data_IF_576626081258
#
_entry.id   IF_576626081258
#
_cell.length_a   1.000
_cell.length_b   1.000
_cell.length_c   1.000
_cell.angle_alpha   90.00
_cell.angle_beta   90.00
_cell.angle_gamma   90.00
#
_symmetry.space_group_name_H-M   'P 1'
#
loop_
_entity.id
_entity.type
_entity.pdbx_description
1 polymer ?
#
# COMPACT_ATOMS: atom_id res chain seq x y z
N UNK A 1 -24.84 -38.83 -12.95
CA UNK A 1 -24.57 -37.88 -11.79
C UNK A 1 -24.50 -36.49 -12.26
N UNK A 2 -25.61 -35.57 -11.81
CA UNK A 2 -25.60 -34.11 -11.76
C UNK A 2 -24.18 -33.61 -11.54
N UNK A 3 -24.01 -32.10 -12.55
CA UNK A 3 -22.81 -31.63 -11.79
C UNK A 3 -23.17 -30.71 -10.89
N UNK A 4 -22.36 -31.00 -9.33
CA UNK A 4 -22.55 -30.32 -7.91
C UNK A 4 -22.02 -28.85 -8.74
N UNK A 5 -23.34 -27.73 -8.49
CA UNK A 5 -22.58 -26.59 -8.84
C UNK A 5 -20.84 -25.81 -8.37
N UNK A 6 -20.85 -26.48 -7.30
CA UNK A 6 -20.16 -25.85 -6.15
C UNK A 6 -19.66 -27.15 -5.64
N UNK A 7 -18.44 -27.84 -5.96
CA UNK A 7 -17.50 -28.94 -5.65
C UNK A 7 -17.07 -28.54 -3.78
N UNK A 8 -17.08 -29.56 -3.10
CA UNK A 8 -16.50 -29.32 -1.76
C UNK A 8 -16.78 -28.06 -0.81
N UNK A 9 -17.93 -27.74 -1.66
CA UNK A 9 -18.55 -26.13 -0.66
C UNK A 9 -19.08 -26.43 0.67
N UNK A 10 -19.38 -27.73 1.04
CA UNK A 10 -19.17 -27.81 2.49
C UNK A 10 -18.15 -28.04 3.15
N UNK A 11 -16.88 -27.70 2.72
CA UNK A 11 -15.37 -27.62 3.54
C UNK A 11 -15.31 -26.38 3.39
N UNK A 12 -15.68 -25.34 3.13
CA UNK A 12 -15.51 -23.75 2.92
C UNK A 12 -16.55 -23.09 3.74
N UNK A 13 -17.76 -23.50 4.06
CA UNK A 13 -18.91 -22.48 4.46
C UNK A 13 -18.82 -23.25 6.08
N UNK A 14 -19.84 -21.87 6.72
CA UNK A 14 -20.33 -22.49 8.19
C UNK A 14 -21.59 -21.81 7.84
N UNK A 15 -22.42 -22.63 8.27
CA UNK A 15 -24.28 -22.26 8.28
C UNK A 15 -24.70 -21.87 9.45
N UNK A 16 -25.30 -20.49 9.20
CA UNK A 16 -25.70 -19.19 10.42
C UNK A 16 -26.86 -20.17 10.75
N UNK A 17 -27.22 -20.20 12.58
CA UNK A 17 -28.50 -20.70 12.87
C UNK A 17 -28.59 -19.76 13.99
N UNK A 18 -29.47 -19.04 14.49
CA UNK A 18 -29.95 -18.48 15.44
C UNK A 18 -28.80 -17.39 15.86
N UNK A 19 -28.08 -16.98 15.09
CA UNK A 19 -27.36 -15.83 15.19
C UNK A 19 -25.39 -16.64 15.26
N UNK A 20 -25.20 -18.04 15.30
CA UNK A 20 -24.51 -18.41 15.75
C UNK A 20 -23.71 -19.70 14.52
N UNK A 21 -22.30 -19.00 13.79
CA UNK A 21 -22.06 -20.21 13.15
C UNK A 21 -21.15 -21.50 13.26
N UNK A 22 -21.95 -22.57 12.35
CA UNK A 22 -21.80 -23.82 12.78
C UNK A 22 -21.38 -24.50 11.82
N UNK A 23 -20.15 -25.57 11.59
CA UNK A 23 -20.02 -26.41 10.90
C UNK A 23 -20.88 -27.34 10.26
N UNK A 24 -20.94 -27.59 8.99
CA UNK A 24 -22.08 -28.60 8.48
C UNK A 24 -21.41 -29.76 8.51
N UNK A 25 -22.33 -30.38 8.48
CA UNK A 25 -22.63 -31.55 9.22
C UNK A 25 -23.17 -32.84 7.84
N UNK A 26 -22.41 -33.48 7.20
CA UNK A 26 -22.67 -34.16 6.30
C UNK A 26 -22.47 -33.55 4.72
N UNK A 27 -23.14 -34.15 4.08
CA UNK A 27 -23.86 -33.52 2.48
C UNK A 27 -24.59 -32.31 2.31
N UNK A 28 -25.83 -32.45 3.43
CA UNK A 28 -27.00 -31.83 3.27
C UNK A 28 -26.71 -30.29 3.57
N UNK A 29 -26.01 -29.22 2.56
CA UNK A 29 -26.52 -27.99 2.00
C UNK A 29 -27.45 -28.00 1.47
N UNK A 30 -28.15 -27.20 1.29
CA UNK A 30 -29.39 -27.01 0.58
C UNK A 30 -29.35 -25.29 0.16
N UNK A 31 -28.24 -25.58 -0.86
CA UNK A 31 -28.28 -23.63 -1.25
C UNK A 31 -29.92 -23.19 -1.83
N UNK A 32 -29.47 -21.92 -0.86
CA UNK A 32 -30.54 -21.16 -0.70
C UNK A 32 -32.05 -21.23 0.24
N UNK A 33 -31.75 -21.86 1.16
CA UNK A 33 -32.36 -22.57 2.22
C UNK A 33 -31.91 -21.93 3.54
N UNK A 34 -30.57 -21.61 3.75
CA UNK A 34 -29.84 -21.61 4.85
C UNK A 34 -28.88 -20.32 4.47
N UNK A 35 -28.65 -19.64 5.64
CA UNK A 35 -27.74 -18.53 5.70
C UNK A 35 -26.45 -19.00 5.54
N UNK A 36 -25.22 -19.00 4.49
CA UNK A 36 -24.12 -19.65 4.84
C UNK A 36 -23.15 -18.74 4.63
N UNK A 37 -22.00 -18.63 5.58
CA UNK A 37 -20.93 -17.34 5.47
C UNK A 37 -19.81 -18.65 5.01
N UNK A 38 -18.86 -17.80 4.38
CA UNK A 38 -17.48 -18.56 3.86
C UNK A 38 -16.47 -18.35 5.26
N UNK A 39 -16.18 -19.41 5.25
CA UNK A 39 -15.43 -19.74 6.88
C UNK A 39 -13.87 -20.33 7.19
N UNK A 40 -13.90 -21.30 6.07
CA UNK A 40 -13.31 -22.24 5.93
C UNK A 40 -12.98 -23.32 7.29
N UNK A 41 -13.79 -23.53 8.08
CA UNK A 41 -13.33 -24.12 9.34
C UNK A 41 -13.55 -25.34 9.56
N UNK A 42 -13.99 -26.19 8.45
CA UNK A 42 -13.98 -27.70 8.27
C UNK A 42 -12.67 -27.74 7.69
N UNK A 43 -12.11 -27.08 6.38
CA UNK A 43 -10.76 -26.99 5.57
C UNK A 43 -9.91 -27.21 6.94
N UNK A 44 -9.74 -26.27 7.51
CA UNK A 44 -8.51 -25.74 8.49
C UNK A 44 -8.54 -26.86 10.03
N UNK A 45 -9.58 -27.17 10.36
CA UNK A 45 -9.91 -27.89 11.44
C UNK A 45 -9.91 -29.37 11.36
N UNK A 46 -10.47 -29.91 10.55
CA UNK A 46 -10.61 -30.87 9.71
C UNK A 46 -10.78 -32.31 8.86
N UNK A 47 -9.62 -31.59 8.30
CA UNK A 47 -8.64 -32.02 6.69
C UNK A 47 -7.26 -32.13 7.16
N UNK A 48 -6.45 -32.79 6.29
CA UNK A 48 -5.12 -32.81 6.45
C UNK A 48 -4.16 -31.92 5.75
N UNK A 49 -5.09 -31.03 5.46
CA UNK A 49 -4.54 -29.62 4.28
C UNK A 49 -3.69 -28.96 5.29
N UNK A 50 -3.90 -28.38 6.45
CA UNK A 50 -2.84 -27.33 7.35
C UNK A 50 -1.81 -28.29 7.07
N UNK A 51 -1.28 -29.61 7.84
CA UNK A 51 -0.70 -30.63 8.21
C UNK A 51 0.27 -30.17 6.73
N UNK A 52 0.33 -30.10 5.22
CA UNK A 52 0.85 -30.32 4.14
C UNK A 52 0.80 -29.53 4.19
N UNK A 53 0.02 -28.18 3.93
CA UNK A 53 0.57 -26.43 3.95
C UNK A 53 1.97 -25.85 4.57
N UNK A 54 1.67 -26.63 5.75
CA UNK A 54 2.92 -26.44 6.87
C UNK A 54 4.57 -26.83 6.31
N UNK A 55 4.24 -28.42 5.58
CA UNK A 55 4.75 -29.12 5.00
C UNK A 55 5.62 -28.25 4.23
N UNK A 56 5.02 -27.62 2.82
CA UNK A 56 5.02 -27.38 1.60
C UNK A 56 5.99 -26.03 2.49
N UNK A 57 5.35 -25.48 2.90
CA UNK A 57 6.20 -23.95 3.25
C UNK A 57 7.67 -24.23 4.48
N UNK A 58 6.99 -24.96 4.90
CA UNK A 58 8.77 -25.51 5.61
C UNK A 58 10.17 -26.42 4.57
N UNK A 59 9.68 -27.16 3.77
CA UNK A 59 10.27 -27.38 3.00
C UNK A 59 11.03 -26.44 1.82
N UNK A 60 9.79 -25.35 1.11
CA UNK A 60 10.03 -24.34 0.63
C UNK A 60 10.96 -23.45 1.47
N UNK A 61 10.49 -23.13 2.21
CA UNK A 61 11.75 -22.22 3.20
C UNK A 61 12.97 -22.75 3.47
N UNK A 62 13.23 -23.79 3.95
CA UNK A 62 14.48 -24.48 3.38
C UNK A 62 15.26 -24.54 2.11
N UNK A 63 14.82 -24.89 1.03
CA UNK A 63 15.01 -24.50 -0.08
C UNK A 63 15.69 -22.84 -0.36
N UNK A 64 14.72 -22.18 0.31
CA UNK A 64 15.23 -20.81 0.31
C UNK A 64 16.08 -20.45 0.37
N UNK A 65 16.41 -20.52 2.21
CA UNK A 65 17.00 -20.18 3.34
C UNK A 65 16.23 -19.10 3.55
N UNK A 66 15.42 -19.51 3.87
CA UNK A 66 14.64 -17.61 4.58
C UNK A 66 12.72 -18.24 3.86
N UNK A 67 12.05 -17.79 5.06
CA UNK A 67 10.93 -17.68 5.53
C UNK A 67 10.13 -17.67 3.90
N UNK A 68 8.99 -18.58 3.00
CA UNK A 68 8.36 -18.08 2.04
C UNK A 68 6.61 -17.77 1.98
N UNK A 69 6.49 -16.59 1.24
CA UNK A 69 5.19 -16.63 0.68
C UNK A 69 4.44 -17.52 -0.55
N UNK A 70 3.38 -18.42 -0.28
CA UNK A 70 2.84 -19.09 -1.32
C UNK A 70 1.70 -18.73 -1.91
N UNK A 71 1.42 -18.65 -2.81
CA UNK A 71 -0.17 -18.99 -3.46
C UNK A 71 0.05 -20.34 -4.07
N UNK A 72 -1.39 -20.60 -3.71
CA UNK A 72 -1.83 -22.33 -4.67
C UNK A 72 -2.97 -22.48 -5.08
N UNK A 73 -3.35 -23.84 -5.77
CA UNK A 73 -4.57 -24.02 -5.65
C UNK A 73 -4.38 -25.67 -5.50
N UNK A 74 -5.88 -25.69 -5.29
CA UNK A 74 -6.04 -27.27 -4.56
C UNK A 74 -7.07 -28.01 -5.47
N UNK A 75 -7.74 -28.76 -5.91
CA UNK A 75 -8.34 -29.68 -6.50
C UNK A 75 -9.10 -30.68 -5.70
N UNK A 76 -8.61 -31.00 -4.35
CA UNK A 76 -9.17 -32.11 -3.76
C UNK A 76 -8.28 -33.33 -3.32
N UNK A 77 -7.19 -33.26 -3.88
CA UNK A 77 -6.02 -34.30 -3.86
C UNK A 77 -4.83 -33.99 -3.72
N UNK A 78 -4.16 -32.52 -4.73
CA UNK A 78 -3.43 -32.16 -4.74
C UNK A 78 -3.24 -30.96 -4.72
N UNK A 79 -1.87 -30.38 -4.28
CA UNK A 79 -1.24 -28.86 -4.19
C UNK A 79 -0.67 -28.50 -5.33
N UNK A 80 -1.45 -27.64 -5.15
CA UNK A 80 -0.35 -26.93 -7.14
C UNK A 80 -0.07 -25.50 -6.75
N UNK A 81 1.58 -25.50 -6.42
CA UNK A 81 2.09 -24.38 -5.66
C UNK A 81 2.15 -23.58 -7.38
N UNK A 82 1.47 -22.15 -6.98
CA UNK A 82 1.05 -21.12 -8.54
C UNK A 82 2.31 -19.85 -8.00
N UNK A 83 2.55 -19.98 -7.02
CA UNK A 83 4.02 -18.46 -6.92
C UNK A 83 4.36 -19.35 -5.50
N UNK A 84 5.89 -18.96 -5.38
CA UNK A 84 6.27 -19.37 -4.11
C UNK A 84 7.50 -18.23 -4.17
N UNK A 85 7.58 -16.91 -3.56
CA UNK A 85 8.60 -16.23 -2.69
C UNK A 85 8.82 -16.02 -1.36
N UNK A 86 10.63 -15.94 -1.19
CA UNK A 86 11.08 -15.91 -0.43
C UNK A 86 10.85 -14.58 0.49
N UNK A 87 10.34 -14.76 1.58
CA UNK A 87 9.90 -13.16 2.04
C UNK A 87 11.55 -12.74 3.01
N UNK A 88 11.33 -11.21 1.99
CA UNK A 88 12.25 -10.12 2.13
C UNK A 88 12.08 -10.23 4.01
N UNK A 89 13.73 -10.84 4.58
CA UNK A 89 13.83 -9.62 5.93
C UNK A 89 14.38 -8.60 5.02
N UNK A 90 13.51 -7.96 5.99
CA UNK A 90 13.53 -6.14 5.52
C UNK A 90 15.18 -6.60 6.36
N UNK A 91 16.57 -5.88 5.52
CA UNK A 91 18.02 -6.04 6.08
C UNK A 91 18.11 -4.82 7.05
N UNK A 92 18.10 -5.99 8.32
CA UNK A 92 18.87 -5.17 9.80
C UNK A 92 18.35 -3.61 9.66
N UNK A 93 16.65 -3.21 9.48
CA UNK A 93 16.35 -1.71 9.50
C UNK A 93 16.89 -1.09 10.65
N UNK A 94 18.03 -0.60 10.68
CA UNK A 94 18.47 0.02 12.14
C UNK A 94 17.12 0.45 12.82
N UNK A 95 16.69 0.57 13.61
CA UNK A 95 15.57 1.12 14.85
C UNK A 95 16.10 2.45 14.71
N UNK A 96 15.58 3.15 13.37
CA UNK A 96 15.19 4.65 13.15
C UNK A 96 14.84 5.60 14.12
N UNK A 97 15.98 5.74 15.64
CA UNK A 97 14.98 7.04 16.50
C UNK A 97 14.51 7.83 15.88
N UNK A 98 13.38 7.93 15.86
CA UNK A 98 12.40 9.18 15.75
C UNK A 98 13.22 10.67 16.74
N UNK A 99 14.01 11.47 16.13
CA UNK A 99 14.64 13.00 16.52
C UNK A 99 13.73 13.37 17.58
N UNK A 100 13.63 13.79 18.55
CA UNK A 100 12.95 14.25 19.50
C UNK A 100 12.67 16.15 19.42
N UNK A 101 13.76 16.58 18.77
CA UNK A 101 13.68 17.90 18.67
C UNK A 101 14.19 18.72 17.66
N UNK A 102 12.97 18.19 16.82
CA UNK A 102 12.95 18.71 15.39
C UNK A 102 12.21 20.27 15.55
N UNK A 103 12.63 21.49 15.23
CA UNK A 103 11.58 22.60 14.76
C UNK A 103 10.80 22.46 14.39
N UNK A 104 9.44 22.60 14.35
CA UNK A 104 8.37 22.30 13.95
C UNK A 104 8.13 22.69 12.74
N UNK A 105 8.75 23.88 12.56
CA UNK A 105 8.75 24.32 10.72
C UNK A 105 9.68 23.81 9.89
N UNK A 106 10.80 22.90 10.50
CA UNK A 106 11.74 21.91 9.32
C UNK A 106 10.56 20.50 9.39
N UNK A 107 9.49 20.16 9.68
CA UNK A 107 9.07 18.70 10.20
C UNK A 107 7.77 19.01 8.40
N UNK A 108 7.76 18.17 7.47
CA UNK A 108 6.76 18.08 6.93
C UNK A 108 5.78 17.18 7.01
N UNK A 109 5.76 16.07 7.70
CA UNK A 109 4.55 15.30 7.69
C UNK A 109 5.28 14.01 9.30
N UNK A 110 4.07 13.67 9.88
CA UNK A 110 4.64 12.66 10.96
C UNK A 110 3.55 11.60 10.70
N UNK A 111 3.74 10.48 10.96
CA UNK A 111 2.80 8.92 10.40
C UNK A 111 2.75 8.83 12.11
N UNK A 112 1.09 8.28 12.55
CA UNK A 112 1.22 7.20 13.68
C UNK A 112 0.36 6.03 13.11
N UNK A 113 0.55 4.93 13.04
CA UNK A 113 0.51 3.70 12.96
C UNK A 113 0.57 3.23 11.41
N UNK A 114 0.90 1.68 11.46
CA UNK A 114 1.26 1.20 10.54
C UNK A 114 2.72 1.50 9.40
N UNK A 115 3.72 2.05 9.97
CA UNK A 115 5.20 2.16 10.31
C UNK A 115 5.98 1.30 10.11
N UNK A 116 6.52 1.39 8.91
CA UNK A 116 7.78 0.15 8.89
C UNK A 116 9.21 0.37 9.68
N UNK A 117 9.99 -0.26 9.65
CA UNK A 117 11.21 0.18 10.49
C UNK A 117 12.14 0.78 9.45
N UNK A 118 12.90 2.28 9.34
CA UNK A 118 14.01 2.29 8.27
C UNK A 118 14.02 3.61 8.44
N UNK A 119 15.44 4.21 7.53
CA UNK A 119 15.47 6.09 7.28
C UNK A 119 15.43 5.52 5.76
N UNK A 120 15.20 7.05 5.06
CA UNK A 120 15.65 7.59 4.06
C UNK A 120 15.72 8.92 4.41
N UNK A 121 17.12 8.89 3.21
CA UNK A 121 17.60 10.13 3.32
C UNK A 121 17.98 10.72 1.88
N UNK A 122 18.43 12.21 1.97
CA UNK A 122 18.63 12.84 0.64
C UNK A 122 17.73 13.03 -0.44
N UNK A 123 16.39 13.17 0.28
CA UNK A 123 15.31 13.12 -0.97
C UNK A 123 15.81 14.64 -1.37
N UNK A 124 15.48 14.57 -2.42
CA UNK A 124 15.51 15.64 -3.27
C UNK A 124 14.39 16.97 -3.96
N UNK A 125 13.86 15.13 -4.51
CA UNK A 125 11.99 15.52 -5.16
C UNK A 125 10.85 15.02 -4.00
N UNK A 126 9.85 16.15 -4.29
CA UNK A 126 8.20 14.83 -4.17
C UNK A 126 7.74 15.47 -4.83
N UNK A 127 6.40 14.61 -5.18
CA UNK A 127 6.11 14.34 -6.29
C UNK A 127 4.41 14.13 -5.46
N UNK A 128 3.68 15.58 -5.09
CA UNK A 128 2.73 15.60 -4.43
C UNK A 128 1.27 15.66 -5.44
N UNK A 129 0.37 14.62 -5.46
CA UNK A 129 -0.94 15.11 -5.81
C UNK A 129 -2.04 14.97 -4.80
N UNK A 130 -2.46 16.59 -4.86
CA UNK A 130 -3.36 17.13 -4.05
C UNK A 130 -4.70 15.79 -3.88
N UNK A 131 -4.78 15.97 -2.91
CA UNK A 131 -5.95 14.57 -2.43
C UNK A 131 -7.07 15.76 -2.85
N UNK A 132 -7.63 16.87 -1.99
CA UNK A 132 -8.47 17.34 -2.49
C UNK A 132 -8.79 18.17 -3.83
N UNK A 133 -7.62 18.35 -4.46
CA UNK A 133 -8.23 18.49 -5.60
C UNK A 133 -8.42 17.52 -6.64
N UNK A 134 -7.78 16.35 -6.22
CA UNK A 134 -7.54 14.70 -7.06
C UNK A 134 -9.46 14.67 -6.71
N UNK A 135 -9.82 14.60 -5.93
CA UNK A 135 -11.21 14.37 -5.62
C UNK A 135 -12.24 15.01 -6.27
N UNK A 136 -11.95 16.06 -6.42
CA UNK A 136 -12.98 17.47 -7.82
C UNK A 136 -12.78 16.88 -8.85
N UNK A 137 -12.09 16.05 -9.11
CA UNK A 137 -12.06 15.96 -10.52
C UNK A 137 -13.10 14.57 -11.12
N UNK A 138 -13.78 14.94 -12.16
CA UNK A 138 -15.29 14.40 -12.79
C UNK A 138 -14.55 13.16 -13.49
N UNK A 139 -13.74 14.22 -14.84
CA UNK A 139 -13.43 13.58 -15.63
C UNK A 139 -12.62 12.51 -15.28
N UNK A 140 -13.06 11.08 -15.80
CA UNK A 140 -12.11 10.05 -15.74
C UNK A 140 -10.89 10.14 -16.81
N UNK A 141 -10.86 10.66 -17.88
CA UNK A 141 -9.56 10.90 -18.58
C UNK A 141 -8.69 11.44 -17.88
N UNK A 142 -8.76 12.69 -16.80
CA UNK A 142 -8.07 13.76 -16.45
C UNK A 142 -7.47 12.16 -15.41
N UNK A 143 -7.99 12.07 -14.59
CA UNK A 143 -7.52 11.28 -13.53
C UNK A 143 -6.47 10.36 -13.76
N UNK A 144 -6.63 9.07 -15.03
CA UNK A 144 -5.57 8.41 -16.17
C UNK A 144 -4.80 9.44 -16.60
N UNK A 145 -4.81 10.58 -17.02
CA UNK A 145 -3.81 11.45 -17.11
C UNK A 145 -2.68 11.49 -16.30
N UNK A 146 -3.57 11.87 -14.97
CA UNK A 146 -2.70 11.90 -13.61
C UNK A 146 -1.26 10.75 -12.93
N UNK A 147 -2.33 9.67 -13.56
CA UNK A 147 -1.07 8.08 -13.39
C UNK A 147 0.06 7.99 -14.75
N UNK A 148 -0.36 8.50 -15.63
CA UNK A 148 0.45 8.74 -16.90
C UNK A 148 1.62 9.48 -16.58
N UNK A 149 1.54 10.93 -15.65
CA UNK A 149 1.98 12.19 -15.53
C UNK A 149 3.23 11.50 -14.26
N UNK A 150 2.43 10.55 -13.34
CA UNK A 150 3.26 9.64 -12.62
C UNK A 150 4.35 8.99 -13.07
N UNK A 151 3.44 7.85 -13.76
CA UNK A 151 4.84 7.62 -14.89
C UNK A 151 5.87 7.99 -15.29
N UNK A 152 5.51 8.78 -16.15
CA UNK A 152 6.49 9.85 -16.73
C UNK A 152 7.58 10.48 -16.08
N UNK A 153 7.05 10.79 -14.62
CA UNK A 153 7.75 11.48 -13.74
C UNK A 153 8.70 10.33 -13.06
N UNK A 154 8.50 9.42 -12.62
CA UNK A 154 9.30 8.09 -12.45
C UNK A 154 10.46 7.70 -13.54
N UNK A 155 10.09 7.99 -14.12
CA UNK A 155 10.86 7.75 -15.73
C UNK A 155 12.18 8.71 -15.70
N UNK A 156 11.67 10.06 -15.73
CA UNK A 156 12.72 11.01 -15.73
C UNK A 156 13.20 11.12 -14.64
N UNK A 157 12.56 10.94 -13.30
CA UNK A 157 13.42 11.06 -12.21
C UNK A 157 14.38 9.87 -11.42
N UNK A 158 14.97 8.90 -12.22
CA UNK A 158 15.16 7.11 -12.32
C UNK A 158 16.38 7.57 -11.40
N UNK A 159 17.15 8.55 -11.74
CA UNK A 159 18.44 9.06 -11.45
C UNK A 159 18.54 9.90 -10.10
N UNK A 160 17.56 10.47 -9.53
CA UNK A 160 16.77 11.19 -8.21
C UNK A 160 16.48 10.40 -7.28
N UNK A 161 17.10 11.22 -6.10
CA UNK A 161 15.95 10.55 -4.42
C UNK A 161 14.35 11.14 -4.74
N UNK A 162 13.36 10.44 -4.87
CA UNK A 162 12.09 11.28 -5.11
C UNK A 162 11.00 10.25 -4.00
N UNK A 163 10.30 11.17 -3.41
CA UNK A 163 9.09 10.17 -2.72
C UNK A 163 7.94 10.63 -3.95
N UNK A 164 6.61 9.58 -3.63
CA UNK A 164 5.48 9.94 -3.95
C UNK A 164 4.18 10.26 -3.36
N UNK A 165 3.39 11.17 -2.91
CA UNK A 165 2.92 11.50 -1.89
C UNK A 165 1.47 11.39 -3.06
N UNK A 166 0.29 10.99 -2.76
CA UNK A 166 -1.38 11.31 -3.17
C UNK A 166 -2.32 10.57 -2.15
N UNK A 167 -3.50 10.53 -3.28
CA UNK A 167 -4.60 10.24 -2.83
C UNK A 167 -4.54 8.68 -2.30
N UNK A 168 -5.49 8.53 -1.41
CA UNK A 168 -5.90 7.31 -1.40
C UNK A 168 -4.82 5.77 -1.52
N UNK A 169 -5.51 5.02 -2.59
CA UNK A 169 -4.74 3.56 -3.10
C UNK A 169 -4.47 3.59 -4.29
N UNK A 170 -2.94 3.53 -4.20
CA UNK A 170 -2.23 3.35 -5.67
C UNK A 170 -2.37 1.92 -5.74
N UNK A 171 -2.29 2.46 -7.35
CA UNK A 171 -2.94 0.60 -8.41
C UNK A 171 -4.15 0.24 -7.85
N UNK A 172 -5.24 1.18 -7.35
CA UNK A 172 -6.70 0.30 -7.64
C UNK A 172 -7.01 0.47 -9.29
N UNK A 173 -8.20 0.00 -9.21
CA UNK A 173 -9.15 -0.34 -10.35
C UNK A 173 -10.42 1.00 -10.51
N UNK A 174 -10.50 1.41 -9.56
CA UNK A 174 -11.38 1.89 -8.76
C UNK A 174 -10.84 3.45 -8.94
N UNK A 175 -10.80 4.26 -10.12
CA UNK A 175 -9.94 5.53 -9.97
C UNK A 175 -10.34 6.71 -8.74
N UNK A 176 -11.62 6.15 -8.17
CA UNK A 176 -12.01 7.29 -7.39
C UNK A 176 -11.55 6.94 -5.99
N UNK A 177 -11.00 5.85 -5.85
CA UNK A 177 -10.18 5.85 -4.86
C UNK A 177 -8.71 5.97 -4.33
N UNK A 178 -8.22 6.32 -5.63
CA UNK A 178 -6.51 6.82 -5.37
C UNK A 178 -6.28 6.78 -7.15
N UNK A 179 -4.94 6.44 -7.15
CA UNK A 179 -4.24 6.86 -8.56
C UNK A 179 -4.11 5.64 -9.43
N UNK A 180 -4.42 5.72 -10.26
CA UNK A 180 -4.73 4.64 -11.38
C UNK A 180 -3.06 4.24 -12.21
N UNK A 181 -2.32 3.36 -11.04
CA UNK A 181 -0.56 3.05 -11.89
C UNK A 181 -0.48 1.47 -12.08
N UNK A 182 0.72 1.58 -12.48
CA UNK A 182 1.21 0.01 -11.72
C UNK A 182 2.57 -0.13 -11.55
N UNK A 183 3.34 -0.82 -10.82
CA UNK A 183 4.35 -0.74 -10.51
C UNK A 183 5.50 -0.46 -11.09
N UNK A 184 5.44 -0.84 -12.66
CA UNK A 184 6.37 0.29 -12.68
C UNK A 184 6.40 1.52 -13.68
N UNK A 185 5.44 2.49 -12.73
CA UNK A 185 4.94 3.50 -12.86
C UNK A 185 5.39 4.19 -11.41
N UNK A 186 5.75 3.41 -10.68
CA UNK A 186 6.23 4.27 -9.59
C UNK A 186 7.59 3.60 -8.65
N UNK A 187 8.32 2.20 -9.35
CA UNK A 187 9.45 1.32 -9.15
C UNK A 187 10.67 2.19 -8.81
N UNK A 188 11.09 3.70 -9.29
CA UNK A 188 12.07 4.30 -8.76
C UNK A 188 12.02 5.48 -7.54
N UNK A 189 10.93 5.53 -6.87
CA UNK A 189 10.80 6.20 -5.39
C UNK A 189 10.98 5.43 -4.23
N UNK A 190 11.50 6.50 -3.61
CA UNK A 190 12.24 5.93 -2.29
C UNK A 190 10.91 5.40 -0.98
N UNK A 191 9.95 6.16 -1.11
CA UNK A 191 8.64 6.18 -0.28
C UNK A 191 7.49 6.22 -1.21
N UNK A 192 6.07 5.79 -1.05
CA UNK A 192 5.10 6.00 -1.38
C UNK A 192 4.12 6.20 -0.37
N UNK A 193 3.48 7.23 -0.49
CA UNK A 193 3.13 7.65 0.77
C UNK A 193 1.32 7.96 0.37
N UNK A 194 0.42 7.23 1.11
CA UNK A 194 -1.09 7.46 0.73
C UNK A 194 -1.29 8.48 1.79
N UNK A 195 -2.06 9.66 1.15
CA UNK A 195 -2.72 10.64 1.82
C UNK A 195 -4.31 10.49 1.76
N UNK A 196 -4.88 10.39 2.97
CA UNK A 196 -6.15 9.80 3.47
C UNK A 196 -6.55 11.29 3.91
N UNK A 197 -7.09 12.05 3.43
CA UNK A 197 -7.73 13.62 3.60
C UNK A 197 -9.21 13.61 3.52
N UNK A 198 -9.81 13.39 5.24
CA UNK A 198 -10.94 14.02 5.34
C UNK A 198 -11.60 14.93 4.99
N UNK A 199 -12.81 14.37 4.08
CA UNK A 199 -13.35 15.25 3.48
C UNK A 199 -15.11 14.91 3.26
N UNK A 200 -15.34 15.81 4.33
CA UNK A 200 -17.27 16.21 5.08
C UNK A 200 -16.60 14.78 6.18
N UNK A 201 -17.73 13.38 6.16
CA UNK A 201 -17.78 12.34 7.70
C UNK A 201 -16.59 11.48 7.17
N UNK A 202 -16.30 11.74 5.89
CA UNK A 202 -15.41 10.24 5.06
C UNK A 202 -14.31 10.41 4.72
N UNK A 203 -13.43 9.75 5.60
CA UNK A 203 -11.79 9.52 5.83
C UNK A 203 -11.90 8.18 4.30
N UNK A 204 -10.91 8.30 2.93
CA UNK A 204 -10.89 7.43 2.22
C UNK A 204 -9.42 6.21 2.67
N UNK A 205 -10.23 5.04 2.23
CA UNK A 205 -9.44 3.88 3.31
C UNK A 205 -8.29 3.88 2.06
N UNK A 206 -6.59 3.71 2.73
CA UNK A 206 -5.41 3.48 1.98
C UNK A 206 -5.57 1.79 1.89
N UNK A 207 -4.69 1.20 0.85
CA UNK A 207 -4.25 0.37 0.66
C UNK A 207 -3.21 -0.75 1.13
N UNK A 208 -2.28 0.10 1.81
CA UNK A 208 -1.06 -0.61 2.58
C UNK A 208 -0.25 -0.82 1.48
N UNK A 209 -0.30 -0.62 0.30
CA UNK A 209 0.13 -0.79 -0.66
C UNK A 209 0.39 -2.54 -1.43
N UNK A 210 -1.13 -2.96 -0.55
CA UNK A 210 -1.28 -4.23 -0.93
C UNK A 210 -1.58 -5.12 -2.51
N UNK A 211 -1.64 -4.22 -3.11
CA UNK A 211 -1.84 -4.33 -5.09
C UNK A 211 -0.28 -4.49 -4.97
N UNK A 212 0.79 -4.24 -4.71
CA UNK A 212 2.02 -4.25 -5.13
C UNK A 212 3.17 -4.23 -4.16
N UNK A 213 2.50 -5.10 -2.69
CA UNK A 213 3.14 -4.75 -1.80
C UNK A 213 4.49 -5.56 -1.47
N UNK A 214 4.49 -6.64 -2.42
CA UNK A 214 5.80 -7.62 -2.49
C UNK A 214 6.60 -6.84 -3.53
N UNK A 215 6.17 -6.28 -4.66
CA UNK A 215 7.43 -5.81 -5.59
C UNK A 215 7.89 -4.25 -4.38
N UNK A 216 6.82 -3.35 -3.81
CA UNK A 216 7.87 -2.28 -2.82
C UNK A 216 8.48 -2.59 -2.12
N UNK A 217 8.36 -3.69 -1.25
CA UNK A 217 9.35 -4.31 -0.10
C UNK A 217 10.68 -5.17 -1.28
N UNK A 218 10.35 -5.74 -2.13
CA UNK A 218 11.53 -5.97 -3.30
C UNK A 218 12.29 -4.89 -3.61
N UNK A 219 11.78 -3.90 -4.39
CA UNK A 219 12.76 -2.89 -4.42
C UNK A 219 13.23 -2.11 -3.55
N UNK A 220 13.11 -2.16 -2.19
CA UNK A 220 13.20 -1.59 -1.17
C UNK A 220 12.36 -0.10 -1.32
N UNK A 221 11.22 -0.15 -1.43
CA UNK A 221 9.95 0.86 -1.54
C UNK A 221 9.58 0.81 -0.18
N UNK A 222 9.93 2.09 0.47
CA UNK A 222 9.01 2.27 1.61
C UNK A 222 7.12 2.97 1.66
N UNK A 223 6.22 2.07 2.20
CA UNK A 223 5.03 2.60 1.87
C UNK A 223 4.91 3.07 3.71
N UNK A 224 4.01 4.17 3.54
CA UNK A 224 3.51 5.16 4.28
C UNK A 224 1.91 5.68 4.36
N UNK A 225 0.95 4.78 5.19
CA UNK A 225 -0.19 5.99 5.51
C UNK A 225 -0.16 6.76 6.05
N UNK A 226 -0.65 8.44 5.81
CA UNK A 226 -0.40 9.48 6.29
C UNK A 226 -2.35 10.10 6.39
N UNK A 227 -2.69 10.03 7.49
CA UNK A 227 -3.32 10.85 7.49
C UNK A 227 -3.80 11.79 8.49
N UNK A 228 -3.69 12.99 7.38
CA UNK A 228 -3.23 14.57 7.50
C UNK A 228 -4.43 15.27 9.05
N UNK A 229 -5.75 14.89 9.01
CA UNK A 229 -6.72 15.55 9.55
C UNK A 229 -6.82 14.48 10.93
N UNK A 230 -5.59 13.48 11.70
CA UNK A 230 -5.96 12.71 12.88
C UNK A 230 -5.04 14.00 14.09
N UNK A 231 -5.93 13.75 15.29
CA UNK A 231 -5.04 14.38 16.42
C UNK A 231 -3.49 14.15 16.52
N UNK A 232 -2.86 15.09 16.59
CA UNK A 232 -1.72 15.28 16.81
C UNK A 232 -0.49 14.58 15.84
N UNK A 233 -1.11 14.24 14.70
CA UNK A 233 -0.07 14.29 13.24
C UNK A 233 -0.09 16.14 12.76
N UNK A 234 1.17 15.80 12.39
CA UNK A 234 2.38 17.21 11.53
C UNK A 234 1.82 16.86 10.75
N UNK A 235 1.23 17.93 9.38
CA UNK A 235 1.20 17.86 8.05
C UNK A 235 1.46 19.39 7.54
N UNK A 236 2.22 19.20 7.09
CA UNK A 236 2.77 20.68 6.69
C UNK A 236 2.30 21.45 4.79
N UNK A 237 1.05 21.07 4.82
CA UNK A 237 0.03 21.16 3.72
C UNK A 237 0.39 22.73 3.18
N UNK A 238 0.55 23.84 4.20
CA UNK A 238 1.50 25.02 3.49
C UNK A 238 2.56 24.97 2.74
N UNK A 239 3.43 24.40 3.02
CA UNK A 239 4.49 23.97 2.30
C UNK A 239 4.32 23.24 0.71
N UNK A 240 3.57 22.47 0.99
CA UNK A 240 3.07 21.66 -0.10
C UNK A 240 2.67 22.28 -1.32
N UNK A 241 1.49 23.42 -1.11
CA UNK A 241 1.05 24.02 -1.66
C UNK A 241 1.34 25.34 -1.93
N UNK A 242 2.59 25.81 -1.07
CA UNK A 242 3.04 27.36 -1.60
C UNK A 242 4.26 27.43 -2.40
N UNK A 243 4.93 25.93 -2.29
CA UNK A 243 6.04 25.51 -3.24
C UNK A 243 6.00 26.14 -4.65
N UNK A 244 6.86 26.48 -4.92
CA UNK A 244 6.80 26.24 -6.46
C UNK A 244 7.03 24.93 -6.80
N UNK A 245 6.19 25.06 -8.44
CA UNK A 245 5.75 23.77 -8.85
C UNK A 245 6.12 23.59 -9.94
N UNK A 246 7.17 22.69 -10.16
CA UNK A 246 8.41 22.35 -11.64
C UNK A 246 7.82 21.14 -12.08
N UNK A 247 6.34 20.95 -12.11
CA UNK A 247 6.15 20.27 -13.33
C UNK A 247 5.73 21.01 -14.65
N UNK A 248 5.66 22.02 -15.00
CA UNK A 248 5.75 22.91 -16.38
C UNK A 248 6.71 22.53 -16.63
N UNK A 249 8.09 22.84 -15.80
CA UNK A 249 9.24 22.83 -16.34
C UNK A 249 10.01 21.51 -16.29
N UNK A 250 9.20 20.67 -15.94
CA UNK A 250 10.40 19.33 -16.14
C UNK A 250 9.29 18.57 -16.86
N UNK A 251 7.81 18.25 -17.37
CA UNK A 251 6.92 17.93 -18.39
C UNK A 251 5.94 19.20 -18.69
N UNK A 252 6.62 19.88 -19.80
CA UNK A 252 5.70 20.83 -20.29
C UNK A 252 4.63 20.82 -21.01
N UNK A 253 4.46 19.07 -21.66
CA UNK A 253 2.86 18.98 -22.24
C UNK A 253 1.79 18.90 -21.03
N UNK A 254 2.44 18.56 -19.33
CA UNK A 254 1.42 18.63 -18.75
C UNK A 254 0.90 19.92 -17.73
N UNK A 255 1.29 20.66 -18.30
CA UNK A 255 1.44 22.40 -17.74
C UNK A 255 0.03 22.37 -16.93
N UNK A 256 -0.84 21.86 -17.69
CA UNK A 256 -2.52 22.24 -17.41
C UNK A 256 -2.83 21.17 -16.21
N UNK A 257 -2.15 20.35 -15.49
CA UNK A 257 -2.21 19.84 -14.40
C UNK A 257 -1.27 19.83 -13.20
N UNK A 258 -0.69 20.91 -13.59
CA UNK A 258 -0.17 21.79 -12.14
C UNK A 258 -0.81 21.76 -11.00
N UNK A 259 -2.37 22.24 -11.29
CA UNK A 259 -3.09 22.42 -10.29
C UNK A 259 -3.28 21.62 -9.02
N UNK A 260 -3.18 20.28 -9.57
CA UNK A 260 -3.40 19.19 -8.91
C UNK A 260 -2.21 18.34 -8.43
N UNK A 261 -1.43 17.85 -9.61
CA UNK A 261 -0.10 17.68 -9.40
C UNK A 261 1.32 18.44 -9.37
N UNK A 262 2.21 18.60 -8.23
CA UNK A 262 2.97 19.15 -7.96
C UNK A 262 4.50 18.31 -8.22
N UNK A 263 5.25 18.80 -8.52
CA UNK A 263 6.78 18.89 -8.37
C UNK A 263 7.47 19.77 -7.64
N UNK A 264 7.77 19.40 -6.10
CA UNK A 264 8.67 20.00 -5.71
C UNK A 264 10.31 19.79 -5.33
N UNK A 265 11.17 20.48 -5.54
CA UNK A 265 12.39 20.52 -5.45
C UNK A 265 12.85 20.98 -4.11
N UNK A 266 12.80 20.31 -4.11
CA UNK A 266 13.50 20.41 -2.28
C UNK A 266 14.01 20.94 -1.16
N UNK A 267 15.64 21.24 -2.19
CA UNK A 267 16.62 22.19 -2.12
C UNK A 267 16.09 23.27 -2.29
N UNK A 268 16.19 24.20 -3.29
CA UNK A 268 15.70 24.97 -3.50
C UNK A 268 14.32 25.35 -2.49
N UNK A 269 13.44 25.24 -1.92
CA UNK A 269 12.55 25.66 -1.63
C UNK A 269 13.04 25.47 0.01
N UNK A 270 14.38 24.65 0.87
CA UNK A 270 14.52 24.49 2.21
C UNK A 270 16.15 25.16 2.25
N UNK A 271 16.79 26.37 0.96
CA UNK A 271 17.80 26.86 1.23
C UNK A 271 19.13 25.29 1.30
N UNK A 272 18.92 24.61 0.29
CA UNK A 272 19.95 23.43 0.26
C UNK A 272 19.83 22.35 0.93
N UNK A 273 18.46 22.08 2.06
CA UNK A 273 18.26 21.02 2.80
C UNK A 273 17.75 20.06 2.39
N UNK A 274 17.99 19.26 2.20
CA UNK A 274 16.91 17.80 1.73
C UNK A 274 15.99 17.40 2.60
N UNK A 275 14.93 16.84 2.25
CA UNK A 275 13.61 15.40 2.95
C UNK A 275 14.70 14.59 3.51
N UNK A 276 14.52 13.94 5.20
CA UNK A 276 14.69 12.42 5.74
C UNK A 276 13.39 12.31 6.48
N UNK A 277 12.95 10.67 6.20
CA UNK A 277 12.77 10.08 6.93
C UNK A 277 12.83 9.11 7.55
N UNK A 278 12.98 9.18 9.03
CA UNK A 278 12.58 8.31 9.73
C UNK A 278 11.43 7.55 10.53
N UNK A 279 11.49 6.08 10.26
CA UNK A 279 10.60 5.43 10.71
C UNK A 279 10.28 4.33 12.02
N UNK A 280 10.03 4.63 12.85
CA UNK A 280 9.93 3.11 13.79
C UNK A 280 9.20 2.71 14.02
N UNK A 281 8.91 1.48 13.21
CA UNK A 281 7.87 -0.02 13.42
C UNK A 281 7.62 0.09 14.71
N UNK A 282 8.52 -0.32 15.87
CA UNK A 282 8.14 -0.87 17.12
C UNK A 282 7.24 0.42 18.18
N UNK A 283 7.60 1.99 17.86
CA UNK A 283 6.92 3.03 18.57
C UNK A 283 5.59 2.76 17.48
N UNK A 284 5.25 2.35 16.10
CA UNK A 284 4.86 3.43 14.77
C UNK A 284 4.43 4.44 15.10
N UNK A 285 5.66 4.62 14.45
CA UNK A 285 5.73 6.26 14.58
C UNK A 285 6.64 6.77 13.18
N UNK A 286 6.73 7.63 12.32
CA UNK A 286 7.73 9.01 11.08
C UNK A 286 7.29 9.43 11.60
N UNK A 287 8.49 10.29 11.19
CA UNK A 287 8.64 11.55 11.43
C UNK A 287 9.84 11.88 10.00
N UNK A 288 8.94 13.01 8.67
CA UNK A 288 9.64 13.45 7.69
C UNK A 288 9.89 14.90 8.02
N UNK A 289 11.61 15.31 7.81
CA UNK A 289 11.86 16.75 8.15
C UNK A 289 12.90 17.10 7.37
N UNK A 290 12.84 18.67 7.11
CA UNK A 290 14.38 18.94 6.48
C UNK A 290 15.74 18.82 7.41
N UNK A 291 16.96 18.67 6.83
CA UNK A 291 17.90 18.18 7.04
C UNK A 291 18.66 18.93 6.17
#
# INVERSE_FOLDING_TARGET
>A
MGDEPFPALEQIVSIERDGHLRTPVGKILCPGKERVAITFDKFLGQTKYPATLKNALRVLGKAYGYPVDIEFAYDGRSIFILQCRPQTKSSEHHRARIPKNIPKESILFSVKHDVPSGTTENIEYIIYIDPLRYDRIQSYSQKLTIGKIVGALNDTLEHKKFILMGPGRWGSNDINLGVRVRYADINHTKVLIEVARQTGNYVPEVSFGTHFFQDLVEAGIYHLPLYPDEKNVIFNDAFLQTTPNKLPEILPKYRDFKDTVKVIFVPEATNGKTLFIAMDGESEEALAYFK
#
